data_IF_711750726416
#
_entry.id   IF_711750726416
#
_cell.length_a   1.000
_cell.length_b   1.000
_cell.length_c   1.000
_cell.angle_alpha   90.00
_cell.angle_beta   90.00
_cell.angle_gamma   90.00
#
_symmetry.space_group_name_H-M   'P 1'
#
loop_
_entity.id
_entity.type
_entity.pdbx_description
1 polymer ?
#
# COMPACT_ATOMS: atom_id res chain seq x y z
N UNK A 1 7.25 25.99 -8.97
CA UNK A 1 6.21 26.32 -7.99
C UNK A 1 5.07 25.43 -8.02
N UNK A 2 4.42 24.61 -7.10
CA UNK A 2 3.79 23.35 -7.11
C UNK A 2 2.42 24.17 -7.08
N UNK A 3 1.59 23.45 -7.83
CA UNK A 3 0.03 23.80 -8.22
C UNK A 3 -0.62 24.02 -6.98
N UNK A 4 -1.35 25.20 -6.46
CA UNK A 4 -2.11 25.16 -5.29
C UNK A 4 -3.08 24.15 -5.53
N UNK A 5 -4.14 23.97 -6.59
CA UNK A 5 -5.17 23.29 -6.37
C UNK A 5 -4.67 21.65 -6.19
N UNK A 6 -2.99 21.46 -6.77
CA UNK A 6 -2.61 20.22 -6.34
C UNK A 6 -2.42 19.87 -5.14
N UNK A 7 -2.01 20.92 -4.30
CA UNK A 7 -1.30 21.03 -3.00
C UNK A 7 -2.23 20.85 -1.75
N UNK A 8 -3.81 21.49 -2.06
CA UNK A 8 -5.07 20.91 -1.63
C UNK A 8 -5.44 19.74 -1.75
N UNK A 9 -5.34 19.08 -2.97
CA UNK A 9 -5.88 17.95 -3.11
C UNK A 9 -4.98 16.80 -2.42
N UNK A 10 -3.49 17.05 -2.00
CA UNK A 10 -2.50 15.93 -1.60
C UNK A 10 -2.82 16.48 0.09
N UNK A 11 -3.47 17.32 1.22
CA UNK A 11 -3.63 17.65 2.10
C UNK A 11 -4.29 16.40 2.87
N UNK A 12 -5.60 15.73 2.08
CA UNK A 12 -6.39 14.68 2.75
C UNK A 12 -5.68 12.97 2.72
N UNK A 13 -4.54 13.30 1.58
CA UNK A 13 -3.62 11.85 1.75
C UNK A 13 -3.06 12.05 3.07
N UNK A 14 -2.23 13.37 3.17
CA UNK A 14 -1.15 13.44 3.96
C UNK A 14 -1.77 13.55 5.50
N UNK A 15 -3.01 13.89 5.38
CA UNK A 15 -3.70 14.13 7.35
C UNK A 15 -4.05 12.32 6.83
N UNK A 16 -4.63 11.71 5.86
CA UNK A 16 -4.79 9.99 6.31
C UNK A 16 -4.03 8.92 6.91
N UNK A 17 -2.75 9.21 6.12
CA UNK A 17 -1.24 9.15 6.21
C UNK A 17 -0.53 9.46 7.57
N UNK A 18 -0.63 10.34 7.60
CA UNK A 18 -0.24 10.93 9.76
C UNK A 18 -1.36 9.76 10.67
N UNK A 19 -2.79 9.97 10.13
CA UNK A 19 -3.66 9.01 11.06
C UNK A 19 -3.34 8.00 10.73
N UNK A 20 -3.12 7.45 9.91
CA UNK A 20 -3.25 6.08 10.12
C UNK A 20 -1.41 5.43 10.71
N UNK A 21 -0.65 6.32 10.66
CA UNK A 21 0.86 6.15 11.97
C UNK A 21 -0.17 5.56 13.19
N UNK A 22 -0.61 6.42 13.98
CA UNK A 22 -1.41 6.07 14.75
C UNK A 22 -2.16 5.42 15.55
N UNK A 23 -2.67 4.79 14.21
CA UNK A 23 -3.59 3.90 14.29
C UNK A 23 -2.69 2.18 14.63
N UNK A 24 -3.39 1.02 15.14
CA UNK A 24 -2.74 -0.06 14.94
C UNK A 24 -1.94 -0.97 13.65
N UNK A 25 -1.17 -1.49 13.95
CA UNK A 25 -1.01 -2.15 12.45
C UNK A 25 -0.55 -3.49 12.64
N UNK A 26 -0.53 -3.93 14.55
CA UNK A 26 0.04 -5.37 15.12
C UNK A 26 -1.34 -5.59 15.45
N UNK A 27 -1.71 -6.92 15.68
CA UNK A 27 -2.95 -7.36 15.93
C UNK A 27 -2.42 -7.69 17.64
N UNK A 28 -3.43 -7.43 18.95
CA UNK A 28 -2.98 -7.46 19.90
C UNK A 28 -2.69 -8.94 20.38
N UNK A 29 -1.83 -9.38 21.05
CA UNK A 29 -2.48 -11.33 21.28
C UNK A 29 -1.65 -11.46 23.12
N UNK A 30 -2.80 -12.57 23.16
CA UNK A 30 -3.11 -12.82 24.36
C UNK A 30 -2.86 -14.17 24.80
N UNK A 31 -1.83 -14.81 25.34
CA UNK A 31 -1.75 -16.23 25.62
C UNK A 31 -1.83 -16.69 26.82
N UNK A 32 -2.94 -17.08 27.88
CA UNK A 32 -3.12 -17.18 28.60
C UNK A 32 -2.04 -18.27 29.45
N UNK A 33 -1.93 -17.94 30.77
CA UNK A 33 -1.07 -18.89 31.72
C UNK A 33 -1.24 -20.37 31.35
N UNK A 34 -0.69 -21.22 31.50
CA UNK A 34 -1.09 -22.42 32.22
C UNK A 34 -0.25 -23.16 33.18
N UNK A 35 -0.53 -24.25 33.43
CA UNK A 35 0.27 -25.64 34.76
C UNK A 35 -0.03 -26.23 34.19
N UNK A 36 1.55 -27.23 33.71
CA UNK A 36 1.90 -28.86 34.24
C UNK A 36 1.90 -29.52 34.66
N UNK A 37 0.93 -30.34 35.50
CA UNK A 37 0.68 -31.29 36.69
C UNK A 37 2.69 -31.83 36.48
N UNK A 38 3.32 -32.06 37.62
CA UNK A 38 4.29 -33.22 37.35
C UNK A 38 3.87 -34.70 37.67
N UNK A 39 4.96 -35.24 37.49
CA UNK A 39 4.58 -36.92 37.34
C UNK A 39 5.49 -37.92 37.86
N UNK A 40 4.64 -38.51 39.13
CA UNK A 40 5.19 -39.55 39.44
C UNK A 40 5.76 -41.32 38.92
N UNK A 41 6.78 -41.58 38.88
CA UNK A 41 6.90 -42.96 38.64
C UNK A 41 7.19 -44.12 39.87
N UNK A 42 6.75 -45.06 39.76
CA UNK A 42 7.35 -45.94 41.14
C UNK A 42 8.56 -46.86 40.28
N UNK A 43 9.97 -46.39 41.14
CA UNK A 43 11.06 -47.76 40.07
C UNK A 43 11.50 -48.30 41.36
N UNK A 44 11.65 -49.58 40.51
CA UNK A 44 12.08 -50.55 41.80
C UNK A 44 13.68 -50.72 41.66
N UNK A 45 14.32 -51.36 42.54
CA UNK A 45 15.85 -51.18 42.56
C UNK A 45 16.07 -52.72 43.00
N UNK A 46 17.54 -53.27 42.44
CA UNK A 46 17.90 -54.78 41.99
C UNK A 46 17.63 -55.63 43.29
N UNK A 47 17.34 -54.82 44.47
CA UNK A 47 16.57 -56.16 45.38
C UNK A 47 15.34 -55.51 46.11
N UNK A 48 14.31 -55.65 44.66
CA UNK A 48 13.11 -55.29 44.59
C UNK A 48 12.47 -54.20 45.85
N UNK A 49 12.78 -53.37 46.28
CA UNK A 49 12.63 -52.43 46.88
C UNK A 49 11.53 -51.31 46.36
N UNK A 50 10.52 -50.92 46.37
CA UNK A 50 9.88 -49.96 45.39
C UNK A 50 9.89 -48.26 45.86
N UNK A 51 10.66 -47.68 45.16
CA UNK A 51 11.06 -46.45 45.50
C UNK A 51 9.70 -45.54 44.74
N UNK A 52 9.43 -44.40 44.68
CA UNK A 52 8.94 -43.04 43.93
C UNK A 52 9.36 -41.98 43.80
N UNK A 53 9.82 -41.57 42.65
CA UNK A 53 10.51 -40.59 41.77
C UNK A 53 9.25 -39.82 41.32
N UNK A 54 9.19 -38.72 41.78
CA UNK A 54 8.26 -37.41 41.07
C UNK A 54 9.01 -36.12 40.69
N UNK A 55 8.70 -36.08 39.26
CA UNK A 55 8.56 -34.53 38.31
C UNK A 55 8.32 -33.14 39.20
N UNK A 56 8.89 -32.36 39.37
CA UNK A 56 8.13 -30.97 39.97
C UNK A 56 7.17 -30.87 38.59
N UNK A 57 5.89 -29.80 38.58
CA UNK A 57 5.25 -29.52 38.16
C UNK A 57 5.86 -28.16 37.35
N UNK A 58 5.34 -27.84 36.41
CA UNK A 58 5.60 -25.91 36.08
C UNK A 58 4.63 -24.74 35.73
N UNK A 59 4.63 -23.89 35.94
CA UNK A 59 3.86 -23.11 35.97
C UNK A 59 4.23 -22.22 34.62
N UNK A 60 3.80 -22.10 33.24
CA UNK A 60 3.99 -21.26 32.28
C UNK A 60 3.19 -19.43 32.57
N UNK A 61 4.15 -18.70 32.64
CA UNK A 61 3.44 -17.66 33.01
C UNK A 61 3.16 -16.95 31.41
N UNK A 62 1.62 -16.70 31.70
CA UNK A 62 0.96 -16.20 30.02
C UNK A 62 1.88 -14.69 29.66
N UNK A 63 1.22 -14.49 28.58
CA UNK A 63 2.09 -13.03 27.72
C UNK A 63 0.43 -12.32 27.53
N UNK A 64 0.68 -10.97 27.77
CA UNK A 64 -0.35 -10.12 26.70
C UNK A 64 0.70 -9.36 25.85
N UNK A 65 0.73 -8.64 24.83
CA UNK A 65 1.73 -7.84 23.76
C UNK A 65 0.66 -7.36 23.31
N UNK A 66 0.20 -5.88 23.62
CA UNK A 66 -0.52 -4.91 23.08
C UNK A 66 -0.60 -4.64 21.69
N UNK A 67 -1.47 -4.63 20.88
CA UNK A 67 -1.53 -3.87 19.48
C UNK A 67 -0.55 -2.51 19.35
N UNK A 68 0.65 -2.81 18.68
CA UNK A 68 1.33 -1.95 18.18
C UNK A 68 0.84 -0.23 17.45
N UNK A 69 0.94 0.67 17.64
CA UNK A 69 0.59 1.48 16.69
C UNK A 69 1.88 1.69 15.74
N UNK A 70 1.44 2.53 14.46
CA UNK A 70 2.84 2.47 13.44
C UNK A 70 4.18 2.88 13.03
N UNK A 71 3.61 4.12 13.95
CA UNK A 71 4.97 5.11 14.37
C UNK A 71 6.03 4.13 15.63
N UNK A 72 5.21 3.59 16.20
CA UNK A 72 6.57 2.54 17.07
C UNK A 72 7.15 1.47 16.09
N UNK A 73 7.17 0.65 15.04
CA UNK A 73 7.75 -0.46 14.49
C UNK A 73 7.75 0.38 13.28
N UNK A 74 8.76 -1.06 12.48
CA UNK A 74 9.51 -0.23 10.82
C UNK A 74 9.17 0.45 10.05
N UNK A 75 7.25 0.45 10.04
CA UNK A 75 6.19 1.32 9.08
C UNK A 75 6.96 2.79 8.82
N UNK A 76 7.45 3.52 10.04
CA UNK A 76 7.66 4.86 10.23
C UNK A 76 8.97 5.16 9.48
N UNK A 77 10.05 4.03 9.30
CA UNK A 77 10.83 4.10 8.41
C UNK A 77 10.84 4.49 6.77
N UNK A 78 9.93 3.17 6.45
CA UNK A 78 9.09 3.30 4.73
C UNK A 78 8.13 4.65 5.01
N UNK A 79 7.24 5.64 5.90
CA UNK A 79 6.85 6.46 6.06
C UNK A 79 8.04 7.47 5.32
N UNK A 80 8.98 7.62 6.29
CA UNK A 80 10.13 8.62 6.11
C UNK A 80 10.20 8.90 4.78
N UNK A 81 11.06 7.80 4.24
CA UNK A 81 11.61 7.22 2.79
C UNK A 81 10.19 7.89 2.03
N UNK A 82 9.21 7.38 2.36
CA UNK A 82 8.20 7.67 1.58
C UNK A 82 8.19 9.86 0.99
N UNK A 83 7.49 10.06 2.41
CA UNK A 83 7.94 11.43 2.65
C UNK A 83 8.90 12.12 1.62
N UNK A 84 10.43 11.65 2.39
CA UNK A 84 11.19 12.35 1.51
C UNK A 84 11.56 12.09 -0.08
N UNK A 85 11.21 10.84 -0.28
CA UNK A 85 11.06 10.67 -1.77
C UNK A 85 9.74 11.43 -2.83
N UNK A 86 8.57 11.64 -2.42
CA UNK A 86 7.87 12.47 -2.54
C UNK A 86 7.83 14.43 -2.77
N UNK A 87 8.81 14.49 -1.31
CA UNK A 87 8.88 16.31 -1.47
C UNK A 87 10.07 16.58 -2.48
N UNK A 88 11.38 15.74 -2.39
CA UNK A 88 12.24 15.77 -3.68
C UNK A 88 11.21 15.02 -5.35
N UNK A 89 10.50 14.33 -5.40
CA UNK A 89 10.22 13.98 -6.59
C UNK A 89 9.06 15.32 -6.95
N UNK A 90 8.04 15.51 -5.96
CA UNK A 90 7.15 17.27 -6.59
C UNK A 90 8.52 18.06 -6.84
N UNK A 91 9.53 18.59 -5.98
CA UNK A 91 10.37 19.49 -6.47
C UNK A 91 10.59 19.47 -7.88
N UNK A 92 11.09 18.46 -7.91
CA UNK A 92 11.83 18.09 -9.28
C UNK A 92 10.89 17.71 -10.71
N UNK A 93 9.69 17.62 -10.35
CA UNK A 93 8.57 16.87 -11.01
C UNK A 93 8.82 16.06 -11.62
N UNK A 94 9.50 14.62 -10.88
CA UNK A 94 10.37 13.64 -11.23
C UNK A 94 9.30 12.33 -11.54
N UNK A 95 9.11 11.99 -12.32
CA UNK A 95 7.81 10.60 -12.48
C UNK A 95 8.36 9.38 -11.54
N UNK A 96 9.66 9.04 -11.85
CA UNK A 96 10.38 8.05 -11.01
C UNK A 96 10.45 8.59 -9.46
N UNK A 97 10.91 9.52 -8.67
CA UNK A 97 10.80 9.95 -7.60
C UNK A 97 9.28 9.45 -6.74
N UNK A 98 8.41 10.19 -7.88
CA UNK A 98 7.10 9.84 -7.41
C UNK A 98 6.92 8.57 -7.36
N UNK A 99 6.74 7.73 -8.71
CA UNK A 99 7.01 5.97 -8.43
C UNK A 99 8.05 5.82 -7.20
N UNK A 100 9.13 5.78 -7.18
CA UNK A 100 9.90 5.42 -5.45
C UNK A 100 9.04 6.13 -4.65
N UNK A 101 8.44 6.86 -4.20
CA UNK A 101 7.20 7.32 -3.09
C UNK A 101 6.30 6.51 -2.70
N UNK A 102 5.69 6.04 -3.98
CA UNK A 102 4.57 5.17 -3.89
C UNK A 102 5.18 3.57 -3.75
N UNK A 103 5.68 3.37 -4.04
CA UNK A 103 6.70 1.62 -3.81
C UNK A 103 7.50 1.60 -2.46
N UNK A 104 7.80 3.14 -2.12
CA UNK A 104 8.14 2.84 -0.22
C UNK A 104 6.60 2.88 0.54
N UNK A 105 5.70 3.37 0.21
CA UNK A 105 4.28 3.24 0.69
C UNK A 105 4.00 2.25 0.77
N UNK A 106 4.03 0.94 -0.36
CA UNK A 106 3.44 -0.16 -0.21
C UNK A 106 4.29 -0.85 0.47
N UNK A 107 5.97 -0.34 0.14
CA UNK A 107 6.38 -1.80 0.72
C UNK A 107 6.24 -1.70 2.36
N UNK A 108 5.62 -0.65 2.82
CA UNK A 108 5.47 -0.95 4.21
C UNK A 108 4.27 -1.93 4.53
N UNK A 109 3.35 -1.88 3.74
CA UNK A 109 2.13 -2.95 3.36
C UNK A 109 2.63 -4.43 3.45
N UNK A 110 3.32 -4.26 2.24
CA UNK A 110 4.32 -5.65 1.57
C UNK A 110 4.43 -6.42 3.12
N UNK A 111 5.20 -5.71 3.76
CA UNK A 111 5.92 -5.89 5.22
C UNK A 111 5.69 -6.44 6.54
N UNK A 112 4.30 -5.83 6.80
CA UNK A 112 3.45 -6.02 7.59
C UNK A 112 2.27 -5.87 7.07
N UNK A 113 1.96 -7.89 6.25
CA UNK A 113 0.72 -7.74 5.84
C UNK A 113 -0.55 -8.33 6.91
N UNK A 114 -1.56 -7.49 6.67
CA UNK A 114 -2.43 -7.84 7.65
C UNK A 114 -4.00 -7.10 7.17
N UNK A 115 -4.94 -6.68 7.92
CA UNK A 115 -5.89 -6.29 7.60
C UNK A 115 -6.02 -5.18 9.04
N UNK A 116 -5.23 -4.62 9.82
CA UNK A 116 -5.86 -3.75 10.77
C UNK A 116 -6.05 -2.43 10.00
N UNK A 117 -6.50 -1.55 11.28
CA UNK A 117 -7.22 -0.07 11.22
C UNK A 117 -5.99 0.51 10.22
N UNK A 118 -4.60 0.69 10.76
CA UNK A 118 -4.03 1.44 10.28
C UNK A 118 -3.40 1.75 8.82
N UNK A 119 -3.20 0.28 8.23
CA UNK A 119 -2.92 -0.34 7.45
C UNK A 119 -4.15 -0.05 6.40
N UNK A 120 -5.28 -0.22 6.47
CA UNK A 120 -6.24 -0.35 5.73
C UNK A 120 -6.33 1.40 5.39
N UNK A 121 -6.03 2.27 6.54
CA UNK A 121 -6.10 3.72 6.24
C UNK A 121 -4.50 4.31 5.28
N UNK A 122 -3.60 3.78 5.79
CA UNK A 122 -2.58 3.60 5.18
C UNK A 122 -2.58 3.38 3.42
N UNK A 123 -3.25 2.08 2.98
CA UNK A 123 -3.71 2.05 1.56
C UNK A 123 -4.71 3.31 0.98
N UNK A 124 -5.46 3.57 1.94
CA UNK A 124 -6.53 4.61 1.27
C UNK A 124 -5.31 5.81 0.92
N UNK A 125 -4.53 5.92 1.82
CA UNK A 125 -3.79 7.40 1.83
C UNK A 125 -3.09 7.47 0.79
N UNK A 126 -2.44 6.13 0.53
CA UNK A 126 -1.52 5.75 -0.77
C UNK A 126 -2.66 5.91 -2.41
N UNK A 127 -3.61 4.94 -2.29
CA UNK A 127 -4.56 5.19 -3.37
C UNK A 127 -4.94 6.91 -3.69
N UNK A 128 -5.28 7.39 -2.72
CA UNK A 128 -5.73 8.55 -2.89
C UNK A 128 -4.56 9.41 -3.69
N UNK A 129 -3.45 9.71 -2.79
CA UNK A 129 -2.24 10.05 -3.28
C UNK A 129 -1.97 9.65 -5.06
N UNK A 130 -2.01 8.45 -4.90
CA UNK A 130 -1.73 8.05 -6.53
C UNK A 130 -2.49 8.45 -7.33
N UNK A 131 -3.63 8.24 -7.15
CA UNK A 131 -4.76 8.79 -7.97
C UNK A 131 -4.65 10.74 -8.11
N UNK A 132 -4.57 11.18 -7.24
CA UNK A 132 -3.96 12.63 -7.25
C UNK A 132 -2.97 13.10 -8.19
N UNK A 133 -1.64 12.47 -8.11
CA UNK A 133 -0.62 12.52 -9.13
C UNK A 133 -0.93 12.36 -10.55
N UNK A 134 -1.62 10.73 -10.85
CA UNK A 134 -2.06 10.73 -11.98
C UNK A 134 -2.71 11.31 -12.51
N UNK A 135 -3.93 12.03 -11.97
CA UNK A 135 -4.81 13.24 -12.26
C UNK A 135 -3.99 14.23 -12.92
N UNK A 136 -2.90 14.95 -12.01
CA UNK A 136 -2.11 16.14 -12.19
C UNK A 136 -0.93 15.77 -13.33
N UNK A 137 -1.37 14.57 -14.30
CA UNK A 137 -0.35 13.68 -14.88
C UNK A 137 1.16 13.90 -14.45
N UNK A 138 1.71 13.97 -13.11
CA UNK A 138 2.87 13.50 -12.71
C UNK A 138 3.68 12.21 -12.82
N UNK A 139 2.58 11.39 -12.64
CA UNK A 139 2.89 9.86 -12.83
C UNK A 139 2.90 9.33 -14.69
N UNK A 140 2.65 10.20 -15.67
CA UNK A 140 2.49 10.10 -16.60
C UNK A 140 4.02 9.30 -17.64
N UNK A 141 4.21 7.85 -17.54
CA UNK A 141 5.41 7.36 -18.11
C UNK A 141 5.35 8.07 -19.37
N UNK A 142 7.01 8.03 -19.47
CA UNK A 142 7.14 8.49 -20.75
C UNK A 142 6.68 7.09 -22.52
N UNK A 143 6.16 6.06 -21.38
CA UNK A 143 5.59 4.95 -22.46
C UNK A 143 4.57 6.00 -23.08
N UNK A 144 4.10 6.52 -22.36
CA UNK A 144 2.47 7.20 -23.25
C UNK A 144 2.95 8.61 -23.92
N UNK A 145 4.12 9.08 -23.81
CA UNK A 145 4.69 9.76 -25.08
C UNK A 145 5.19 9.13 -26.12
N UNK A 146 5.34 8.12 -25.95
CA UNK A 146 6.19 7.66 -27.41
C UNK A 146 5.36 6.56 -27.50
N UNK A 147 4.25 6.12 -27.24
CA UNK A 147 3.34 5.95 -27.94
C UNK A 147 2.86 6.67 -29.21
N UNK A 148 2.19 7.86 -28.35
CA UNK A 148 2.05 9.19 -29.05
C UNK A 148 2.79 9.79 -30.33
N UNK A 149 3.87 9.65 -29.81
CA UNK A 149 4.67 9.79 -31.29
C UNK A 149 4.99 9.06 -32.30
N UNK A 150 4.61 7.73 -32.01
CA UNK A 150 4.84 6.41 -32.83
C UNK A 150 3.38 6.19 -33.92
N UNK A 151 2.25 7.02 -32.74
CA UNK A 151 1.14 6.63 -33.54
C UNK A 151 1.47 7.69 -34.74
N UNK A 152 1.99 9.29 -34.64
CA UNK A 152 2.15 9.55 -35.37
C UNK A 152 3.32 9.50 -36.88
N UNK A 153 3.75 8.57 -36.13
CA UNK A 153 4.94 8.31 -37.18
C UNK A 153 4.65 6.73 -38.15
N UNK A 154 3.24 6.21 -37.37
CA UNK A 154 3.06 5.64 -38.50
C UNK A 154 2.12 5.46 -39.71
N UNK A 155 2.51 5.54 -40.77
CA UNK A 155 1.97 5.75 -41.93
C UNK A 155 0.67 5.60 -41.83
N UNK A 156 -0.55 6.82 -42.94
CA UNK A 156 -1.59 6.33 -42.25
C UNK A 156 -2.33 4.93 -43.62
N UNK A 157 -2.85 4.43 -42.91
CA UNK A 157 -3.69 3.25 -43.41
C UNK A 157 -3.94 3.06 -44.93
N UNK A 158 -2.94 2.62 -45.93
CA UNK A 158 -3.67 2.53 -47.31
C UNK A 158 -4.19 1.76 -47.05
N UNK A 159 -5.77 2.23 -47.14
CA UNK A 159 -6.98 2.18 -47.55
C UNK A 159 -8.27 3.22 -47.05
N UNK A 160 -7.91 4.30 -46.41
CA UNK A 160 -9.06 5.25 -46.59
C UNK A 160 -9.14 6.19 -47.72
N UNK A 161 -9.47 5.47 -48.92
CA UNK A 161 -10.47 6.48 -49.97
C UNK A 161 -11.40 7.47 -49.57
N UNK A 162 -11.23 8.43 -49.57
CA UNK A 162 -11.83 10.17 -49.11
C UNK A 162 -13.30 9.63 -50.07
N UNK A 163 -14.01 9.75 -48.99
CA UNK A 163 -15.40 9.70 -49.34
C UNK A 163 -16.01 10.58 -50.36
N UNK A 164 -16.54 10.27 -51.48
CA UNK A 164 -16.93 11.02 -52.02
C UNK A 164 -17.67 12.53 -51.54
N UNK A 165 -17.40 13.88 -52.32
CA UNK A 165 -17.97 14.67 -51.39
C UNK A 165 -19.31 14.42 -52.05
N UNK A 166 -20.20 14.39 -51.02
CA UNK A 166 -22.13 14.06 -50.86
C UNK A 166 -22.47 15.16 -51.51
N UNK A 167 -23.28 15.47 -52.87
CA UNK A 167 -23.85 16.49 -53.64
C UNK A 167 -24.26 17.38 -52.78
N UNK A 168 -24.17 18.67 -52.87
CA UNK A 168 -25.35 19.49 -52.65
C UNK A 168 -26.30 19.53 -52.78
N UNK A 169 -27.61 19.18 -52.61
CA UNK A 169 -28.84 19.59 -52.96
C UNK A 169 -29.12 20.86 -53.39
N UNK A 170 -29.14 21.21 -54.50
CA UNK A 170 -29.72 22.21 -54.73
C UNK A 170 -31.01 22.80 -54.23
N UNK A 171 -31.23 24.60 -53.93
CA UNK A 171 -32.33 24.58 -53.38
C UNK A 171 -33.41 24.96 -54.39
N UNK A 172 -34.43 24.30 -54.19
CA UNK A 172 -35.24 24.45 -55.28
C UNK A 172 -36.52 26.20 -55.16
N UNK A 173 -36.29 26.74 -56.91
CA UNK A 173 -36.80 27.88 -56.74
C UNK A 173 -38.30 27.67 -56.15
N UNK A 174 -39.21 28.53 -55.49
CA UNK A 174 -40.07 29.05 -55.16
C UNK A 174 -40.56 29.93 -56.01
N UNK A 175 -41.40 29.92 -57.10
CA UNK A 175 -42.51 30.35 -58.27
C UNK A 175 -43.70 30.94 -57.47
N UNK A 176 -43.72 31.62 -56.99
CA UNK A 176 -45.29 32.81 -57.07
C UNK A 176 -46.41 32.35 -55.91
#
# INVERSE_FOLDING_TARGET
>A
MIDPTLRRRLLPAGALALLALGLPWTTASFVPGYYSPGFCTTTYDADGYGSMYCSTGFIGAGYNNPASPGFTIDVRVYAALMLIAAIWGLRRRSPVLLGIALTAGAAALVRNPGSQAGQLVWAGALVLAGVELVDAGLLRTRSQAWLSRRRRQLPPPRGSRPAAPHPRAAPGAAHR
#
